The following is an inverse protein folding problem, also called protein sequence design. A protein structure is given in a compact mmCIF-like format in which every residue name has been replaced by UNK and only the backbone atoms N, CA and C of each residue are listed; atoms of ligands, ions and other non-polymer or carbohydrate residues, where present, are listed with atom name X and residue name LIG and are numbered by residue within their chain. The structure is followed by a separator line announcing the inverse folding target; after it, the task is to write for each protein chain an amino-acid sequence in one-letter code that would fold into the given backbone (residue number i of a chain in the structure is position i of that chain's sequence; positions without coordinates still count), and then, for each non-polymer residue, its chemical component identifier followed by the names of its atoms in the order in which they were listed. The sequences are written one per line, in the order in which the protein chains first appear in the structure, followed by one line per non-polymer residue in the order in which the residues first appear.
data_IF_210299985372
#
_entry.id   IF_210299985372
#
_cell.length_a   1.000
_cell.length_b   1.000
_cell.length_c   1.000
_cell.angle_alpha   90.00
_cell.angle_beta   90.00
_cell.angle_gamma   90.00
#
_symmetry.space_group_name_H-M   'P 1'
#
loop_
_entity.id
_entity.type
_entity.pdbx_description
1 polymer ?
#
# COMPACT_ATOMS: atom_id res chain seq x y z
N UNK A 1 -4.95 -1.17 -18.49
CA UNK A 1 -3.25 -0.50 -19.00
C UNK A 1 -3.28 0.97 -18.64
N UNK A 2 -3.75 1.91 -19.55
CA UNK A 2 -4.47 2.94 -18.72
C UNK A 2 -5.92 3.14 -18.68
N UNK A 3 -6.53 2.29 -18.65
CA UNK A 3 -8.00 3.17 -17.99
C UNK A 3 -8.36 2.59 -16.40
N UNK A 4 -7.39 1.42 -15.64
CA UNK A 4 -7.59 1.72 -14.49
C UNK A 4 -6.33 2.57 -13.47
N UNK A 5 -5.48 3.57 -14.32
CA UNK A 5 -5.04 4.60 -13.88
C UNK A 5 -5.69 5.65 -13.54
N UNK A 6 -6.39 6.26 -14.94
CA UNK A 6 -7.54 7.16 -15.20
C UNK A 6 -8.44 7.30 -13.89
N UNK A 7 -8.78 5.19 -14.01
CA UNK A 7 -9.95 5.10 -13.07
C UNK A 7 -9.71 5.68 -11.58
N UNK A 8 -8.50 5.18 -11.35
CA UNK A 8 -8.16 5.33 -9.54
C UNK A 8 -7.66 7.00 -9.45
N UNK A 9 -7.25 7.29 -10.37
CA UNK A 9 -6.63 8.86 -10.14
C UNK A 9 -7.96 9.90 -9.97
N UNK A 10 -9.15 9.27 -10.84
CA UNK A 10 -10.59 10.49 -10.68
C UNK A 10 -11.22 9.45 -9.47
N UNK A 11 -11.09 8.51 -8.84
CA UNK A 11 -11.74 8.26 -8.05
C UNK A 11 -11.09 9.11 -6.72
N UNK A 12 -9.61 9.06 -6.77
CA UNK A 12 -8.80 10.09 -5.51
C UNK A 12 -8.83 11.34 -5.72
N UNK A 13 -9.48 12.63 -7.11
CA UNK A 13 -9.98 13.72 -7.07
C UNK A 13 -10.95 14.30 -6.65
N UNK A 14 -11.88 13.09 -6.27
CA UNK A 14 -13.54 12.98 -5.28
C UNK A 14 -13.16 12.56 -4.06
N UNK A 15 -12.05 12.16 -3.85
CA UNK A 15 -11.90 11.73 -2.32
C UNK A 15 -11.68 12.93 -1.63
N UNK A 16 -12.07 12.66 0.10
CA UNK A 16 -11.49 13.94 0.68
C UNK A 16 -9.87 14.29 0.87
N UNK A 17 -9.15 15.04 0.41
CA UNK A 17 -8.21 15.28 0.30
C UNK A 17 -7.31 15.56 1.64
N UNK A 18 -7.63 15.70 3.13
CA UNK A 18 -7.19 15.55 3.87
C UNK A 18 -8.04 14.50 4.93
N UNK A 19 -7.63 13.11 4.89
CA UNK A 19 -8.84 11.84 5.46
C UNK A 19 -8.23 11.80 7.01
N UNK A 20 -8.81 11.71 8.28
CA UNK A 20 -8.30 11.13 9.52
C UNK A 20 -7.66 9.72 9.12
N UNK A 21 -6.56 10.05 9.97
CA UNK A 21 -5.70 8.53 9.88
C UNK A 21 -6.54 7.73 10.38
N UNK A 22 -6.25 6.46 9.44
CA UNK A 22 -6.72 4.95 9.46
C UNK A 22 -5.86 4.03 9.76
N UNK A 23 -5.49 2.95 11.03
CA UNK A 23 -4.83 1.54 10.61
C UNK A 23 -5.87 0.65 10.11
N UNK A 24 -5.05 0.24 9.44
CA UNK A 24 -5.57 -1.28 8.77
C UNK A 24 -6.16 -2.39 9.82
N UNK A 25 -7.08 -3.04 10.18
CA UNK A 25 -7.36 -3.83 11.26
C UNK A 25 -6.66 -5.03 11.62
N UNK A 26 -5.83 -5.49 9.92
CA UNK A 26 -4.86 -7.09 10.42
C UNK A 26 -3.72 -5.83 10.72
N UNK A 27 -3.03 -4.80 10.54
CA UNK A 27 -1.86 -4.44 10.80
C UNK A 27 -1.92 -4.07 12.65
N UNK A 28 -3.25 -3.61 12.83
CA UNK A 28 -3.77 -3.53 14.53
C UNK A 28 -3.60 -5.20 15.04
N UNK A 29 -4.18 -5.64 14.91
CA UNK A 29 -4.20 -7.43 15.39
C UNK A 29 -3.08 -7.87 15.10
N UNK A 30 -1.74 -6.98 14.88
CA UNK A 30 -0.33 -8.15 14.52
C UNK A 30 0.75 -6.89 14.43
N UNK A 31 0.19 -5.89 15.49
CA UNK A 31 0.97 -5.09 16.17
C UNK A 31 2.67 -5.56 16.62
N UNK A 32 2.27 -6.52 17.41
CA UNK A 32 3.37 -7.34 18.36
C UNK A 32 4.11 -8.43 17.41
N UNK A 33 4.07 -8.11 15.53
CA UNK A 33 5.02 -8.81 14.84
C UNK A 33 5.48 -7.66 14.33
N UNK A 34 5.23 -6.03 14.64
CA UNK A 34 6.24 -4.77 13.86
C UNK A 34 6.86 -3.99 15.14
N UNK A 35 8.29 -4.26 14.68
CA UNK A 35 9.18 -3.66 15.44
C UNK A 35 9.76 -2.57 15.40
N UNK A 36 8.88 -1.62 14.10
CA UNK A 36 9.46 -0.54 13.79
C UNK A 36 10.75 -0.17 13.01
N UNK A 37 11.54 -1.00 12.83
CA UNK A 37 12.78 -1.18 12.78
C UNK A 37 12.96 -1.50 10.94
N UNK A 38 13.53 -0.60 10.03
CA UNK A 38 14.07 -1.22 9.42
C UNK A 38 12.83 -0.57 7.80
N UNK A 39 13.40 -1.46 6.66
CA UNK A 39 12.33 -0.63 5.50
C UNK A 39 11.05 -1.48 5.01
N UNK A 40 10.27 -0.30 4.66
CA UNK A 40 8.90 -1.16 4.32
C UNK A 40 8.30 -0.39 3.04
N UNK A 41 7.44 -1.39 2.67
CA UNK A 41 6.85 -0.93 1.43
C UNK A 41 5.33 -1.36 1.21
N UNK A 42 4.76 -0.12 0.89
CA UNK A 42 3.40 -0.48 0.54
C UNK A 42 2.92 -0.39 -0.82
N UNK A 43 2.53 -1.52 -1.14
CA UNK A 43 1.80 -1.77 -2.80
C UNK A 43 0.86 -0.90 -2.94
N UNK A 44 -0.02 -0.10 -3.74
CA UNK A 44 -1.06 0.10 -4.41
C UNK A 44 -1.88 0.82 -3.07
N UNK A 45 -0.45 1.44 -2.55
CA UNK A 45 -1.05 2.34 -1.10
C UNK A 45 -2.01 3.62 -1.55
N UNK A 46 -2.84 3.60 -2.37
CA UNK A 46 -3.84 5.08 -2.47
C UNK A 46 -3.63 6.17 -1.83
N UNK A 47 -4.31 6.56 -0.32
CA UNK A 47 -4.17 7.61 0.00
C UNK A 47 -3.08 7.04 1.41
N UNK A 48 -2.16 5.86 1.36
CA UNK A 48 -1.24 5.46 1.94
C UNK A 48 -1.10 5.35 3.93
N UNK A 49 -2.69 5.34 3.38
CA UNK A 49 -2.68 5.19 5.40
C UNK A 49 -1.93 3.95 6.07
N UNK A 50 -1.65 2.82 5.07
CA UNK A 50 -0.81 1.99 5.66
C UNK A 50 0.31 2.56 6.20
N UNK A 51 1.42 3.13 4.93
CA UNK A 51 2.26 3.73 4.97
C UNK A 51 2.75 4.72 5.70
N UNK A 52 1.48 5.36 6.27
CA UNK A 52 1.40 6.36 6.84
C UNK A 52 1.69 6.09 8.56
N UNK A 53 1.16 4.97 8.98
CA UNK A 53 0.97 3.86 10.06
C UNK A 53 2.44 3.49 10.67
N UNK A 54 3.35 2.79 9.37
CA UNK A 54 4.47 2.23 9.42
C UNK A 54 5.37 2.67 9.32
N UNK A 55 5.06 4.13 9.20
CA UNK A 55 5.82 5.22 9.33
C UNK A 55 6.54 5.75 10.74
N UNK A 56 5.09 5.79 11.42
CA UNK A 56 4.37 6.54 12.98
C UNK A 56 5.30 5.22 13.81
N UNK A 57 5.28 4.01 13.47
CA UNK A 57 5.81 3.15 14.43
C UNK A 57 7.42 2.95 14.46
N UNK A 58 7.57 3.52 13.00
CA UNK A 58 9.84 3.64 12.53
C UNK A 58 10.13 3.53 11.55
N UNK A 59 9.20 2.66 10.66
CA UNK A 59 9.98 1.63 9.55
C UNK A 59 9.99 3.53 8.69
N UNK A 60 10.95 2.87 7.54
CA UNK A 60 11.37 4.10 6.41
C UNK A 60 10.54 3.38 5.47
N UNK A 61 9.45 4.07 5.06
CA UNK A 61 8.53 3.48 4.58
C UNK A 61 8.16 4.16 2.79
N UNK A 62 8.21 3.54 1.74
CA UNK A 62 8.13 3.59 0.51
C UNK A 62 6.61 3.02 0.00
N UNK A 63 5.42 3.82 -0.31
CA UNK A 63 4.35 3.79 -0.47
C UNK A 63 4.19 4.09 -2.38
N UNK A 64 3.97 3.07 -2.83
CA UNK A 64 3.50 3.07 -4.14
C UNK A 64 2.36 2.69 -4.77
N UNK A 65 1.46 3.60 -5.92
CA UNK A 65 0.34 3.72 -6.34
C UNK A 65 0.51 4.09 -7.77
N UNK A 66 -0.33 3.69 -8.40
CA UNK A 66 -0.66 4.32 -9.66
C UNK A 66 -1.40 6.02 -9.96
N UNK A 67 -1.79 6.58 -8.89
CA UNK A 67 -2.40 7.35 -8.46
C UNK A 67 -1.72 8.72 -7.71
N UNK A 68 -1.30 9.32 -8.60
CA UNK A 68 -0.25 10.60 -7.82
C UNK A 68 -1.37 11.92 -6.99
N UNK A 69 -2.47 11.71 -7.63
CA UNK A 69 -3.48 12.43 -6.49
C UNK A 69 -3.54 12.05 -4.91
N UNK A 70 -3.73 10.53 -5.22
CA UNK A 70 -3.67 9.42 -3.57
C UNK A 70 -2.30 9.73 -2.85
N UNK A 71 -1.16 9.41 -3.28
CA UNK A 71 -0.15 9.52 -2.93
C UNK A 71 0.04 11.30 -2.52
N UNK A 72 -0.57 11.84 -2.65
CA UNK A 72 -0.49 13.57 -2.57
C UNK A 72 -1.14 13.88 -1.24
N UNK A 73 -2.14 13.01 -0.95
CA UNK A 73 -3.25 13.09 -0.28
C UNK A 73 -2.48 12.25 0.99
N UNK A 74 -1.97 11.06 0.43
CA UNK A 74 -0.99 10.74 1.63
C UNK A 74 0.52 11.06 2.58
N UNK A 75 0.93 12.31 1.51
CA UNK A 75 2.04 13.24 1.95
C UNK A 75 1.92 14.26 2.81
N UNK A 76 0.05 14.57 3.06
CA UNK A 76 -0.35 15.53 3.13
C UNK A 76 -0.75 14.94 4.86
N UNK A 77 -1.17 13.72 4.96
CA UNK A 77 -1.64 13.11 5.77
C UNK A 77 -0.36 12.66 6.53
N UNK A 78 0.57 12.24 6.39
CA UNK A 78 1.96 11.44 6.70
C UNK A 78 2.14 12.76 8.15
N UNK A 79 2.02 14.72 7.06
CA UNK A 79 2.62 15.87 7.46
C UNK A 79 2.11 15.79 8.34
N UNK A 80 1.04 16.05 8.82
CA UNK A 80 -0.60 16.29 9.77
C UNK A 80 -0.45 15.80 10.79
N UNK A 81 0.34 14.38 10.69
CA UNK A 81 0.44 13.39 12.21
C UNK A 81 2.21 13.09 12.27
N UNK A 82 2.79 14.17 11.97
CA UNK A 82 4.01 14.23 12.26
C UNK A 82 4.87 13.40 11.48
N UNK A 83 4.97 12.42 10.82
CA UNK A 83 5.95 11.53 10.38
C UNK A 83 5.75 12.40 8.76
N UNK A 84 6.99 11.35 7.71
CA UNK A 84 7.31 11.42 6.71
C UNK A 84 6.89 10.12 5.96
N UNK A 85 6.44 9.75 4.71
CA UNK A 85 6.92 8.49 3.90
C UNK A 85 7.43 9.31 2.45
N UNK A 86 7.83 8.08 2.10
CA UNK A 86 8.43 8.03 0.53
C UNK A 86 7.33 7.31 -0.34
N UNK A 87 7.06 8.42 -1.52
CA UNK A 87 5.97 8.32 -2.56
C UNK A 87 6.45 7.55 -3.97
N UNK A 88 5.84 6.96 -4.80
CA UNK A 88 6.84 6.61 -6.46
C UNK A 88 5.44 6.41 -6.75
N UNK A 89 4.64 7.28 -7.57
CA UNK A 89 3.87 7.16 -8.79
C UNK A 89 4.27 5.95 -9.76
N UNK A 90 3.70 5.06 -9.90
CA UNK A 90 3.90 3.98 -10.59
C UNK A 90 3.09 3.03 -11.24
N UNK A 91 2.70 2.34 -12.23
CA UNK A 91 2.20 1.20 -12.96
C UNK A 91 2.11 -0.19 -12.36
N UNK A 92 2.12 -0.68 -11.60
CA UNK A 92 2.32 -1.94 -10.54
C UNK A 92 2.56 -3.13 -11.79
N UNK A 93 2.11 -3.02 -12.82
CA UNK A 93 1.96 -3.99 -14.03
C UNK A 93 3.26 -4.25 -14.54
N UNK A 94 3.91 -2.76 -14.40
CA UNK A 94 5.73 -2.67 -15.12
C UNK A 94 6.68 -2.40 -13.87
N UNK A 95 6.01 -1.85 -12.43
CA UNK A 95 6.91 -1.41 -11.20
C UNK A 95 7.77 -2.55 -11.40
N UNK A 96 8.81 -2.43 -11.05
CA UNK A 96 9.93 -3.73 -10.22
C UNK A 96 10.01 -3.66 -9.26
N UNK A 97 10.13 -4.54 -8.02
CA UNK A 97 10.12 -4.44 -6.64
C UNK A 97 11.80 -5.37 -6.78
N UNK A 98 12.66 -4.05 -5.87
CA UNK A 98 13.97 -4.71 -5.62
C UNK A 98 14.00 -5.79 -5.00
N UNK A 99 14.67 -6.99 -4.93
CA UNK A 99 15.30 -8.27 -4.15
C UNK A 99 15.66 -7.48 -2.79
N UNK A 100 15.36 -8.80 -1.69
CA UNK A 100 16.02 -8.61 -0.66
C UNK A 100 16.07 -7.24 0.50
N UNK A 101 15.08 -6.46 -0.48
CA UNK A 101 15.19 -4.16 -0.28
C UNK A 101 14.30 -4.29 1.13
N UNK A 102 13.27 -5.32 1.39
CA UNK A 102 12.18 -4.60 2.48
C UNK A 102 12.39 -5.89 3.53
N UNK A 103 12.31 -5.16 5.21
CA UNK A 103 11.86 -6.11 6.02
C UNK A 103 10.65 -6.14 6.16
N UNK A 104 9.65 -5.36 5.65
CA UNK A 104 8.20 -5.25 5.73
C UNK A 104 7.35 -5.25 4.12
N UNK A 105 6.34 -6.28 4.16
CA UNK A 105 6.18 -5.44 2.56
C UNK A 105 4.31 -5.55 3.26
N UNK A 106 3.58 -4.46 2.43
CA UNK A 106 1.89 -4.26 2.92
C UNK A 106 1.42 -4.37 1.86
N UNK A 107 0.33 -5.26 1.46
CA UNK A 107 -0.53 -5.07 -0.10
C UNK A 107 -1.93 -5.30 0.36
N UNK A 108 -3.32 -3.59 0.35
CA UNK A 108 -3.99 -4.35 0.59
C UNK A 108 -5.25 -3.49 0.15
N UNK A 109 -6.18 -4.61 -0.61
CA UNK A 109 -7.54 -4.36 -1.29
C UNK A 109 -7.05 -4.08 -2.72
N UNK A 110 -5.87 -5.12 -2.70
CA UNK A 110 -4.80 -5.27 -4.59
C UNK A 110 -5.19 -6.58 -5.08
N UNK A 111 -5.17 -6.53 -5.89
CA UNK A 111 -4.98 -8.30 -6.22
C UNK A 111 -4.06 -8.37 -7.83
N UNK A 112 -3.13 -8.23 -7.96
CA UNK A 112 -2.46 -8.74 -8.98
C UNK A 112 -1.50 -9.73 -8.59
N UNK A 113 -1.43 -11.37 -9.20
CA UNK A 113 -1.09 -12.49 -9.25
C UNK A 113 0.24 -12.40 -9.27
N UNK A 114 0.37 -11.71 -10.22
CA UNK A 114 1.80 -11.56 -10.86
C UNK A 114 3.09 -11.23 -10.00
N UNK A 115 2.81 -10.51 -9.32
CA UNK A 115 3.38 -9.43 -8.20
C UNK A 115 3.49 -10.26 -6.89
N UNK A 116 2.83 -11.80 -6.72
CA UNK A 116 3.29 -12.76 -5.80
C UNK A 116 5.04 -12.92 -5.79
N UNK A 117 5.50 -13.61 -6.77
CA UNK A 117 7.22 -14.14 -6.51
C UNK A 117 7.44 -12.79 -6.01
N UNK A 118 7.15 -11.52 -6.98
CA UNK A 118 7.85 -10.37 -6.31
C UNK A 118 8.31 -9.69 -4.94
N UNK A 119 6.62 -9.69 -4.62
CA UNK A 119 6.49 -9.73 -3.02
C UNK A 119 7.29 -10.27 -2.53
N UNK A 120 7.55 -11.84 -2.84
CA UNK A 120 7.85 -12.99 -2.08
C UNK A 120 9.36 -12.50 -2.32
N UNK A 121 10.03 -12.32 -3.32
CA UNK A 121 11.22 -12.00 -3.29
C UNK A 121 11.78 -10.92 -2.97
N UNK A 122 11.22 -9.53 -2.94
CA UNK A 122 11.59 -8.60 -2.18
C UNK A 122 12.18 -8.48 -0.49
N UNK A 123 11.30 -9.78 0.17
CA UNK A 123 12.00 -9.48 1.56
C UNK A 123 13.48 -10.15 1.89
N UNK A 124 14.04 -9.24 2.48
CA UNK A 124 15.00 -9.35 3.58
C UNK A 124 14.68 -11.13 4.15
N UNK A 125 16.00 -11.47 4.68
CA UNK A 125 15.76 -12.81 5.46
C UNK A 125 14.94 -12.37 6.88
N UNK A 126 14.02 -13.41 6.93
CA UNK A 126 12.78 -12.78 8.33
C UNK A 126 11.93 -12.07 8.24
N UNK A 127 12.04 -11.74 7.22
CA UNK A 127 10.95 -10.17 6.72
C UNK A 127 9.65 -10.68 6.67
N UNK A 128 8.60 -9.18 6.55
CA UNK A 128 7.28 -9.85 6.88
C UNK A 128 6.25 -9.21 5.70
N UNK A 129 5.34 -10.37 5.06
CA UNK A 129 4.45 -10.02 3.97
C UNK A 129 2.82 -9.85 5.10
N UNK A 130 2.62 -8.83 5.17
CA UNK A 130 1.07 -8.36 5.13
C UNK A 130 0.24 -8.35 3.70
N UNK A 131 -0.56 -8.94 3.65
CA UNK A 131 -1.41 -8.77 2.20
C UNK A 131 -2.84 -9.41 2.92
N UNK A 132 -3.93 -8.35 2.14
CA UNK A 132 -5.36 -8.60 2.64
C UNK A 132 -6.22 -8.17 1.18
N UNK A 133 -7.03 -8.78 0.92
CA UNK A 133 -7.11 -8.49 -0.69
C UNK A 133 -8.60 -9.20 -0.89
N UNK A 134 -9.39 -8.96 -1.94
CA UNK A 134 -11.32 -9.35 -2.01
C UNK A 134 -10.73 -11.35 -2.22
N UNK A 135 -11.92 -11.56 -2.28
CA UNK A 135 -12.66 -13.25 -2.28
C UNK A 135 -13.27 -13.22 -3.09
N UNK A 136 -13.94 -14.69 -3.32
CA UNK A 136 -15.25 -14.85 -3.80
C UNK A 136 -16.52 -14.03 -3.68
N UNK A 137 -16.43 -13.52 -2.24
CA UNK A 137 -17.77 -12.49 -1.76
C UNK A 137 -18.11 -11.31 -2.65
N UNK A 138 -16.81 -10.62 -3.23
CA UNK A 138 -16.45 -9.48 -3.57
C UNK A 138 -17.12 -9.69 -5.10
N UNK A 139 -17.15 -10.75 -5.52
CA UNK A 139 -18.80 -11.39 -6.75
C UNK A 139 -19.85 -10.23 -6.43
N UNK A 140 -20.34 -10.16 -5.76
CA UNK A 140 -21.69 -9.71 -5.28
C UNK A 140 -21.65 -8.49 -5.69
N UNK A 141 -20.91 -7.78 -5.11
CA UNK A 141 -20.56 -6.08 -5.81
C UNK A 141 -20.00 -5.75 -6.77
N UNK A 142 -18.99 -6.71 -7.39
CA UNK A 142 -18.63 -6.43 -8.71
C UNK A 142 -18.19 -7.81 -9.76
N UNK A 143 -19.09 -8.50 -10.28
CA UNK A 143 -19.50 -9.60 -10.59
C UNK A 143 -18.75 -9.82 -11.60
N UNK A 144 -17.94 -9.18 -12.62
CA UNK A 144 -16.87 -8.87 -13.37
C UNK A 144 -15.35 -9.04 -12.73
N UNK A 145 -15.45 -9.59 -11.60
CA UNK A 145 -14.14 -9.32 -10.61
C UNK A 145 -13.93 -10.92 -10.70
N UNK A 146 -12.39 -11.23 -10.83
CA UNK A 146 -12.08 -12.31 -10.89
C UNK A 146 -11.12 -12.57 -9.65
N UNK A 147 -11.63 -13.52 -8.65
CA UNK A 147 -11.49 -13.65 -7.16
C UNK A 147 -10.01 -14.52 -7.23
#
# INVERSE_FOLDING_TARGET
MRDDVERWETKYRRADPQPDHRVDSLLEARQRHLDGNGTALDLAAGACHAAVFLALIGYDTLAVDCSETALAIGQRLARRVGTKIRVQAADLDIFKIEPAAYDLVVCFRYLNRNLFPAMAASLKPNGLLFFKTFNVHHLRSSPSFNP
#
